data_IF_942423481401
#
_entry.id   IF_942423481401
#
_cell.length_a   1.000
_cell.length_b   1.000
_cell.length_c   1.000
_cell.angle_alpha   90.00
_cell.angle_beta   90.00
_cell.angle_gamma   90.00
#
_symmetry.space_group_name_H-M   'P 1'
#
loop_
_entity.id
_entity.type
_entity.pdbx_description
1 polymer ?
#
# COMPACT_ATOMS: atom_id res chain seq x y z
N UNK A 1 13.13 -56.68 -16.87
CA UNK A 1 11.98 -56.88 -15.42
C UNK A 1 11.38 -55.50 -16.29
N UNK A 2 10.31 -55.16 -16.74
CA UNK A 2 9.46 -53.81 -16.63
C UNK A 2 9.65 -53.19 -15.13
N UNK A 3 10.04 -52.14 -15.06
CA UNK A 3 9.67 -51.45 -13.50
C UNK A 3 8.26 -51.02 -13.57
N UNK A 4 7.80 -51.56 -12.96
CA UNK A 4 6.16 -51.46 -12.57
C UNK A 4 6.08 -50.17 -11.92
N UNK A 5 5.60 -49.29 -12.86
CA UNK A 5 5.34 -48.14 -11.93
C UNK A 5 4.05 -48.02 -11.04
N UNK A 6 4.39 -47.82 -9.71
CA UNK A 6 3.84 -47.65 -8.42
C UNK A 6 3.16 -46.26 -8.31
N UNK A 7 1.42 -46.74 -8.46
CA UNK A 7 0.72 -44.72 -8.41
C UNK A 7 1.09 -44.82 -6.80
N UNK A 8 1.85 -45.25 -5.88
CA UNK A 8 1.37 -45.01 -4.21
C UNK A 8 2.85 -44.11 -4.12
N UNK A 9 2.60 -42.83 -3.79
CA UNK A 9 3.01 -41.64 -3.27
C UNK A 9 3.49 -42.15 -1.94
N UNK A 10 4.72 -41.83 -1.74
CA UNK A 10 5.54 -41.66 -0.08
C UNK A 10 5.02 -40.63 0.73
N UNK A 11 4.38 -40.91 2.01
CA UNK A 11 3.57 -40.47 2.48
C UNK A 11 4.34 -39.04 3.11
N UNK A 12 6.06 -39.24 3.00
CA UNK A 12 6.83 -37.91 2.87
C UNK A 12 6.86 -37.15 2.11
N UNK A 13 6.68 -37.74 0.47
CA UNK A 13 6.92 -36.87 -0.25
C UNK A 13 5.22 -36.04 -0.21
N UNK A 14 4.00 -36.69 0.41
CA UNK A 14 2.80 -36.02 0.22
C UNK A 14 2.68 -35.08 1.41
N UNK A 15 2.67 -35.47 2.36
CA UNK A 15 3.55 -34.20 3.44
C UNK A 15 4.64 -32.73 3.13
N UNK A 16 4.88 -33.13 2.35
CA UNK A 16 5.61 -32.17 1.56
C UNK A 16 5.02 -31.42 0.75
N UNK A 17 4.53 -31.71 -0.13
CA UNK A 17 3.04 -31.57 -1.27
C UNK A 17 2.39 -30.41 -0.63
N UNK A 18 1.24 -30.92 0.47
CA UNK A 18 0.63 -30.34 1.76
C UNK A 18 1.23 -29.08 2.34
N UNK A 19 2.41 -29.28 2.67
CA UNK A 19 3.22 -28.24 3.29
C UNK A 19 3.78 -27.16 2.37
N UNK A 20 4.11 -27.47 0.76
CA UNK A 20 4.49 -26.15 0.02
C UNK A 20 3.66 -25.56 -0.28
N UNK A 21 2.05 -26.23 -0.60
CA UNK A 21 1.30 -25.73 -1.14
C UNK A 21 0.34 -25.03 -0.34
N UNK A 22 0.59 -25.12 1.11
CA UNK A 22 -0.29 -24.85 2.20
C UNK A 22 -1.63 -25.25 2.18
N UNK A 23 -2.02 -26.37 1.76
CA UNK A 23 -3.31 -27.19 1.36
C UNK A 23 -3.89 -25.93 1.27
N UNK A 24 -3.29 -25.92 -0.46
CA UNK A 24 -4.55 -24.90 -1.07
C UNK A 24 -3.96 -25.53 -3.04
N UNK A 25 -5.07 -25.51 -3.49
CA UNK A 25 -4.92 -25.78 -4.72
C UNK A 25 -4.08 -25.08 -5.86
N UNK A 26 -3.08 -25.37 -6.68
CA UNK A 26 -1.86 -24.64 -7.18
C UNK A 26 -1.92 -24.33 -8.04
N UNK A 27 -3.29 -24.34 -8.99
CA UNK A 27 -3.72 -24.68 -10.21
C UNK A 27 -3.97 -22.68 -9.93
N UNK A 28 -3.24 -21.77 -11.19
CA UNK A 28 -3.17 -20.68 -11.39
C UNK A 28 -5.01 -19.88 -10.92
N UNK A 29 -5.03 -19.19 -10.45
CA UNK A 29 -6.07 -18.48 -9.63
C UNK A 29 -7.39 -18.78 -8.97
N UNK A 30 -6.80 -20.38 -8.79
CA UNK A 30 -7.61 -21.20 -8.00
C UNK A 30 -7.61 -20.89 -6.81
N UNK A 31 -6.90 -21.26 -5.68
CA UNK A 31 -6.23 -20.93 -4.20
C UNK A 31 -6.79 -21.56 -3.55
N UNK A 32 -8.01 -22.24 -3.61
CA UNK A 32 -9.07 -23.17 -3.07
C UNK A 32 -8.26 -23.98 -1.79
N UNK A 33 -9.02 -23.84 -0.90
CA UNK A 33 -8.32 -24.92 0.44
C UNK A 33 -9.02 -26.13 0.10
N UNK A 34 -8.25 -26.98 0.11
CA UNK A 34 -8.44 -28.48 0.22
C UNK A 34 -8.59 -29.31 1.52
N UNK A 35 -8.25 -28.90 2.60
CA UNK A 35 -9.09 -29.69 3.79
C UNK A 35 -10.26 -29.09 4.30
N UNK A 36 -10.86 -28.64 3.77
CA UNK A 36 -12.28 -27.82 4.71
C UNK A 36 -12.82 -26.95 3.28
N UNK A 37 -14.47 -27.78 3.82
CA UNK A 37 -15.19 -27.11 2.90
C UNK A 37 -15.58 -25.41 2.82
N UNK A 38 -15.53 -25.18 1.63
CA UNK A 38 -15.77 -23.54 1.46
C UNK A 38 -17.03 -23.02 2.13
N UNK A 39 -18.04 -23.65 2.39
CA UNK A 39 -19.63 -23.97 2.43
C UNK A 39 -20.03 -24.27 3.83
N UNK A 40 -19.31 -24.91 4.52
CA UNK A 40 -19.65 -25.76 5.46
C UNK A 40 -18.66 -25.26 6.71
N UNK A 41 -17.50 -25.19 6.11
CA UNK A 41 -16.26 -24.84 7.03
C UNK A 41 -15.91 -26.28 7.67
N UNK A 42 -16.21 -27.81 7.22
CA UNK A 42 -16.72 -28.53 7.94
C UNK A 42 -15.04 -29.46 7.67
N UNK A 43 -14.36 -30.09 8.01
CA UNK A 43 -13.36 -30.89 7.66
C UNK A 43 -13.40 -31.68 6.38
N UNK A 44 -12.66 -31.71 5.32
CA UNK A 44 -13.34 -32.68 4.34
C UNK A 44 -11.82 -32.61 3.18
N UNK A 45 -11.41 -33.27 2.94
CA UNK A 45 -10.22 -33.61 1.89
C UNK A 45 -10.56 -33.72 0.50
N UNK A 46 -10.44 -32.88 -0.22
CA UNK A 46 -11.14 -32.66 -1.62
C UNK A 46 -9.92 -32.13 -2.64
N UNK A 47 -8.56 -32.93 -2.15
CA UNK A 47 -7.08 -32.46 -2.62
C UNK A 47 -6.99 -33.71 -3.68
N UNK A 48 -6.44 -33.62 -4.69
CA UNK A 48 -5.82 -34.36 -5.81
C UNK A 48 -4.72 -34.03 -6.28
N UNK A 49 -3.61 -35.07 -5.73
CA UNK A 49 -2.13 -35.21 -6.02
C UNK A 49 -2.05 -35.11 -7.53
N UNK A 50 -2.23 -34.34 -8.43
CA UNK A 50 -1.76 -33.85 -9.87
C UNK A 50 -0.41 -34.53 -10.44
N UNK A 51 -0.25 -35.17 -11.08
CA UNK A 51 0.89 -35.64 -11.64
C UNK A 51 1.03 -34.23 -12.82
N UNK A 52 2.05 -33.67 -12.74
CA UNK A 52 2.61 -32.92 -14.24
C UNK A 52 3.02 -33.50 -15.14
N UNK A 53 3.86 -34.29 -15.18
CA UNK A 53 3.56 -35.70 -15.97
C UNK A 53 3.60 -37.14 -15.82
N UNK A 54 2.55 -37.58 -16.88
CA UNK A 54 1.58 -38.80 -16.58
C UNK A 54 2.41 -39.38 -15.75
N UNK A 55 1.62 -40.57 -14.78
CA UNK A 55 1.76 -41.72 -14.92
C UNK A 55 2.41 -42.77 -15.85
N UNK A 56 1.27 -42.91 -17.32
CA UNK A 56 0.95 -43.43 -18.16
C UNK A 56 2.42 -42.53 -19.01
N UNK A 57 2.91 -43.54 -19.98
CA UNK A 57 3.27 -42.72 -21.10
C UNK A 57 2.05 -42.52 -22.39
N UNK A 58 1.25 -42.93 -22.52
CA UNK A 58 0.49 -42.48 -23.00
C UNK A 58 -0.93 -41.35 -22.48
N UNK A 59 -0.65 -40.79 -21.25
CA UNK A 59 -1.50 -40.20 -20.45
C UNK A 59 -0.92 -38.34 -20.82
N UNK A 60 -1.81 -37.71 -20.24
CA UNK A 60 -1.88 -36.65 -20.41
C UNK A 60 -0.41 -35.81 -20.44
N UNK A 61 -0.06 -35.37 -21.26
CA UNK A 61 1.84 -34.92 -20.86
C UNK A 61 2.69 -36.02 -21.15
N UNK A 62 2.34 -36.87 -21.29
CA UNK A 62 3.37 -38.50 -20.84
C UNK A 62 4.63 -38.37 -19.93
N UNK A 63 5.35 -39.27 -20.37
CA UNK A 63 6.43 -39.38 -19.02
C UNK A 63 7.36 -37.98 -19.35
N UNK A 64 7.43 -36.97 -19.74
CA UNK A 64 8.47 -36.16 -20.15
C UNK A 64 10.15 -36.21 -19.77
N UNK A 65 10.74 -35.55 -19.24
CA UNK A 65 11.70 -35.82 -18.79
C UNK A 65 12.01 -37.44 -17.67
N UNK A 66 10.99 -38.29 -17.58
CA UNK A 66 10.88 -39.22 -16.57
C UNK A 66 11.49 -40.28 -17.42
N UNK A 67 11.75 -40.53 -18.14
CA UNK A 67 11.69 -41.64 -19.69
C UNK A 67 12.56 -42.58 -18.87
N UNK A 68 14.11 -42.59 -18.72
CA UNK A 68 14.96 -42.83 -18.21
C UNK A 68 14.68 -43.13 -16.67
N UNK A 69 13.65 -42.38 -15.63
CA UNK A 69 13.94 -42.54 -14.42
C UNK A 69 12.52 -43.16 -13.69
N UNK A 70 11.36 -44.01 -14.00
CA UNK A 70 10.05 -43.58 -14.02
C UNK A 70 10.05 -43.60 -12.62
N UNK A 71 11.07 -44.45 -12.04
CA UNK A 71 11.05 -43.93 -9.84
C UNK A 71 10.80 -42.76 -9.34
N UNK A 72 11.21 -41.67 -10.39
CA UNK A 72 10.70 -40.31 -9.81
C UNK A 72 9.51 -39.62 -10.60
N UNK A 73 8.67 -40.62 -10.86
CA UNK A 73 7.25 -40.16 -11.91
C UNK A 73 6.49 -39.22 -10.67
N UNK A 74 6.68 -40.29 -9.09
CA UNK A 74 5.54 -39.90 -7.93
C UNK A 74 6.73 -38.30 -6.96
N UNK A 75 7.78 -37.92 -7.41
CA UNK A 75 9.05 -37.21 -6.61
C UNK A 75 8.06 -35.56 -6.64
N UNK A 76 8.27 -35.18 -5.82
CA UNK A 76 7.66 -33.57 -5.47
C UNK A 76 7.69 -32.90 -6.62
N UNK A 77 8.78 -33.15 -7.41
CA UNK A 77 9.07 -31.76 -8.48
C UNK A 77 7.96 -32.48 -9.78
N UNK A 78 7.48 -33.38 -9.99
CA UNK A 78 6.37 -33.73 -10.37
C UNK A 78 5.06 -33.84 -9.82
N UNK A 79 4.38 -33.65 -8.77
CA UNK A 79 3.18 -33.53 -8.51
C UNK A 79 3.10 -32.27 -8.21
N UNK A 80 1.44 -31.40 -8.22
CA UNK A 80 1.21 -30.50 -7.88
C UNK A 80 -0.30 -31.06 -7.25
N UNK A 81 -0.54 -29.88 -6.04
CA UNK A 81 -1.71 -29.68 -5.30
C UNK A 81 -3.05 -29.44 -6.09
N UNK A 82 -4.06 -30.17 -6.17
CA UNK A 82 -5.40 -29.25 -7.20
C UNK A 82 -6.46 -29.55 -6.74
N UNK A 83 -7.49 -29.38 -6.70
CA UNK A 83 -8.97 -29.17 -6.20
C UNK A 83 -9.13 -30.34 -7.36
N UNK A 84 -10.28 -31.17 -7.46
CA UNK A 84 -10.99 -32.01 -8.25
C UNK A 84 -11.23 -31.79 -9.72
N UNK A 85 -11.80 -30.54 -9.88
CA UNK A 85 -12.39 -29.59 -10.42
C UNK A 85 -11.11 -28.88 -11.47
N UNK A 86 -9.85 -28.45 -11.05
CA UNK A 86 -8.64 -28.11 -11.53
C UNK A 86 -8.00 -29.11 -12.32
N UNK A 87 -7.88 -30.49 -10.96
CA UNK A 87 -7.00 -31.71 -11.59
C UNK A 87 -7.83 -32.31 -13.30
N UNK A 88 -9.53 -32.83 -12.91
CA UNK A 88 -10.16 -33.02 -14.42
C UNK A 88 -9.47 -32.03 -15.66
N UNK A 89 -9.76 -30.13 -15.15
CA UNK A 89 -8.74 -29.42 -16.65
C UNK A 89 -8.06 -30.02 -17.29
N UNK A 90 -7.25 -30.29 -16.42
CA UNK A 90 -5.48 -30.39 -16.69
C UNK A 90 -5.29 -31.37 -17.44
N UNK A 91 -5.99 -32.69 -16.92
CA UNK A 91 -5.83 -33.81 -17.27
C UNK A 91 -6.81 -34.27 -18.87
N UNK A 92 -7.76 -33.43 -19.38
CA UNK A 92 -8.72 -33.37 -20.23
C UNK A 92 -8.22 -32.48 -21.15
N UNK A 93 -7.15 -31.66 -21.00
CA UNK A 93 -6.87 -30.76 -22.05
C UNK A 93 -5.28 -30.32 -21.87
N UNK A 94 -4.38 -31.42 -22.12
CA UNK A 94 -2.76 -31.40 -21.76
C UNK A 94 -2.57 -30.62 -22.60
N UNK A 95 -2.78 -30.04 -24.25
CA UNK A 95 -2.28 -29.05 -24.80
C UNK A 95 -2.68 -27.65 -24.75
N UNK A 96 -3.80 -27.53 -23.43
CA UNK A 96 -3.92 -26.10 -23.11
C UNK A 96 -2.97 -25.96 -22.07
N UNK A 97 -2.89 -26.97 -21.19
CA UNK A 97 -1.94 -26.93 -20.19
C UNK A 97 -0.74 -27.94 -20.15
N UNK A 98 0.39 -27.21 -21.22
CA UNK A 98 1.83 -27.97 -20.79
C UNK A 98 2.46 -28.24 -19.60
N UNK A 99 3.29 -28.93 -19.50
CA UNK A 99 3.82 -28.99 -18.33
C UNK A 99 5.10 -28.04 -17.52
N UNK A 100 5.49 -27.63 -18.71
CA UNK A 100 5.97 -26.19 -18.40
C UNK A 100 5.06 -24.69 -17.26
N UNK A 101 4.29 -24.96 -17.93
CA UNK A 101 2.95 -24.15 -17.47
C UNK A 101 2.94 -24.41 -16.18
N UNK A 102 2.45 -25.47 -15.68
CA UNK A 102 2.02 -26.28 -14.61
C UNK A 102 3.25 -26.20 -13.68
N UNK A 103 4.37 -26.61 -14.29
CA UNK A 103 5.77 -26.03 -13.08
C UNK A 103 5.41 -25.06 -13.35
N UNK A 104 5.40 -23.31 -13.78
CA UNK A 104 5.57 -22.33 -13.38
C UNK A 104 4.84 -22.07 -11.96
N UNK A 105 3.03 -22.60 -12.69
CA UNK A 105 2.20 -22.34 -11.13
C UNK A 105 2.32 -22.60 -10.06
N UNK A 106 3.09 -23.79 -10.15
CA UNK A 106 3.38 -24.72 -8.76
C UNK A 106 4.32 -24.14 -8.09
N UNK A 107 5.65 -23.84 -8.86
CA UNK A 107 7.06 -22.85 -8.61
C UNK A 107 6.35 -21.33 -7.79
N UNK A 108 5.21 -20.70 -8.56
CA UNK A 108 4.97 -19.27 -8.22
C UNK A 108 4.17 -19.49 -7.11
N UNK A 109 3.42 -20.79 -6.84
CA UNK A 109 2.49 -20.70 -5.72
C UNK A 109 3.58 -21.18 -4.58
N UNK A 110 4.04 -21.76 -4.63
CA UNK A 110 4.94 -22.53 -3.39
C UNK A 110 6.01 -21.16 -3.13
N UNK A 111 6.44 -19.93 -3.80
CA UNK A 111 7.87 -19.21 -3.85
C UNK A 111 6.72 -18.15 -3.16
N UNK A 112 4.99 -17.76 -3.24
CA UNK A 112 4.31 -17.08 -2.68
C UNK A 112 4.13 -17.61 -1.20
N UNK A 113 3.60 -19.35 -0.57
CA UNK A 113 3.71 -19.74 0.40
C UNK A 113 5.04 -19.20 1.33
N UNK A 114 5.76 -19.78 0.61
CA UNK A 114 7.50 -19.33 1.50
C UNK A 114 7.52 -18.11 1.87
N UNK A 115 7.06 -17.24 1.31
CA UNK A 115 7.47 -15.26 1.39
C UNK A 115 6.23 -15.11 2.46
N UNK A 116 5.29 -15.62 2.32
CA UNK A 116 3.96 -14.82 3.22
C UNK A 116 4.10 -15.90 4.30
N UNK A 117 4.37 -16.90 4.51
CA UNK A 117 4.75 -17.83 5.86
C UNK A 117 5.94 -17.57 6.52
N UNK A 118 6.95 -16.79 5.75
CA UNK A 118 8.51 -16.97 6.49
C UNK A 118 8.66 -15.21 7.12
N UNK A 119 6.99 -14.15 7.27
CA UNK A 119 7.22 -12.97 7.72
C UNK A 119 7.14 -13.37 8.89
N UNK A 120 7.60 -12.50 9.84
CA UNK A 120 8.06 -12.96 11.23
C UNK A 120 7.33 -12.64 12.52
N UNK A 121 6.64 -13.62 13.29
CA UNK A 121 5.10 -12.91 14.10
C UNK A 121 5.00 -11.70 14.25
N UNK A 122 5.99 -11.00 14.77
CA UNK A 122 6.09 -9.70 15.39
C UNK A 122 5.71 -8.52 14.09
N UNK A 123 5.23 -9.04 12.82
CA UNK A 123 5.38 -8.14 11.89
C UNK A 123 3.80 -8.05 11.09
N UNK A 124 3.22 -7.79 12.38
CA UNK A 124 1.55 -7.61 12.06
C UNK A 124 1.58 -5.84 12.36
N UNK A 125 0.19 -5.67 11.32
CA UNK A 125 -0.33 -4.77 11.03
C UNK A 125 -1.10 -3.88 10.76
N UNK A 126 -2.27 -3.21 11.98
CA UNK A 126 -3.10 -2.50 11.10
C UNK A 126 -3.23 -1.86 10.00
N UNK A 127 -4.07 -2.71 8.78
CA UNK A 127 -4.15 -2.30 7.62
C UNK A 127 -5.46 -0.64 7.93
N UNK A 128 -5.31 0.71 7.90
CA UNK A 128 -5.39 1.87 7.78
C UNK A 128 -6.33 1.86 6.86
N UNK A 129 -7.28 2.66 6.50
CA UNK A 129 -7.99 2.88 4.85
C UNK A 129 -9.02 4.28 5.52
N UNK A 130 -8.44 5.07 4.65
CA UNK A 130 -8.88 6.12 4.60
C UNK A 130 -9.29 6.98 3.00
N UNK A 131 -10.74 6.98 3.13
CA UNK A 131 -10.99 7.90 1.81
C UNK A 131 -12.01 8.54 1.80
N UNK A 132 -11.78 9.72 1.09
CA UNK A 132 -12.93 10.79 0.96
C UNK A 132 -12.69 11.41 -0.75
N UNK A 133 -14.05 11.97 -1.04
CA UNK A 133 -14.48 12.13 -2.80
C UNK A 133 -13.40 13.49 -2.97
N UNK A 134 -12.70 13.02 -4.21
CA UNK A 134 -12.24 14.05 -4.68
C UNK A 134 -13.21 14.59 -6.01
N UNK A 135 -13.39 15.50 -6.09
CA UNK A 135 -14.62 16.09 -7.04
C UNK A 135 -15.50 14.90 -6.72
N UNK A 136 -15.90 14.34 -8.13
CA UNK A 136 -16.95 12.85 -8.48
C UNK A 136 -16.26 12.05 -8.32
N UNK A 137 -14.92 11.78 -8.02
CA UNK A 137 -14.42 10.52 -8.20
C UNK A 137 -14.50 9.59 -6.38
N UNK A 138 -14.72 8.66 -6.53
CA UNK A 138 -14.72 7.31 -5.53
C UNK A 138 -13.29 7.01 -5.59
N UNK A 139 -13.57 7.20 -3.74
CA UNK A 139 -11.67 6.38 -3.55
C UNK A 139 -11.57 4.68 -4.03
N UNK A 140 -10.50 4.58 -4.83
CA UNK A 140 -10.07 3.78 -5.08
C UNK A 140 -9.93 2.21 -4.18
N UNK A 141 -9.64 2.30 -3.04
CA UNK A 141 -9.02 2.04 -2.18
C UNK A 141 -9.94 0.58 -1.81
N UNK A 142 -9.14 -0.99 -1.89
CA UNK A 142 -9.72 -2.29 -1.82
C UNK A 142 -8.96 -2.85 -0.89
N UNK A 143 -9.58 -3.32 0.11
CA UNK A 143 -8.60 -4.18 0.85
C UNK A 143 -7.75 -5.28 0.64
N UNK A 144 -8.24 -5.76 0.32
CA UNK A 144 -7.20 -7.04 -0.69
C UNK A 144 -6.13 -6.88 -1.54
N UNK A 145 -6.16 -5.37 -1.93
CA UNK A 145 -5.06 -4.78 -2.72
C UNK A 145 -4.14 -4.02 -1.52
N UNK A 146 -4.63 -3.74 -0.73
CA UNK A 146 -3.77 -2.77 0.56
C UNK A 146 -3.19 -3.96 1.00
N UNK A 147 -3.33 -5.28 1.41
CA UNK A 147 -3.01 -6.38 2.36
C UNK A 147 -2.05 -6.88 1.23
N UNK A 148 -2.37 -6.98 -0.17
CA UNK A 148 -1.07 -7.47 -0.93
C UNK A 148 0.13 -6.54 -1.14
N UNK A 149 -0.17 -5.44 -0.82
CA UNK A 149 1.01 -4.05 -1.25
C UNK A 149 2.18 -4.13 0.29
N UNK A 150 1.67 -4.81 1.36
CA UNK A 150 2.03 -5.16 2.87
C UNK A 150 3.42 -6.45 2.30
N UNK A 151 3.33 -7.55 1.84
CA UNK A 151 4.42 -8.36 1.49
C UNK A 151 5.02 -7.92 0.94
N UNK A 152 6.57 -7.98 1.09
CA UNK A 152 6.82 -9.34 2.50
C UNK A 152 6.88 -8.90 3.80
N UNK A 153 6.69 -7.58 3.89
CA UNK A 153 7.34 -6.89 5.08
C UNK A 153 6.43 -7.05 6.17
N UNK A 154 5.19 -7.00 6.38
CA UNK A 154 4.04 -6.88 6.89
C UNK A 154 3.23 -8.21 6.42
N UNK A 155 1.79 -8.42 7.54
CA UNK A 155 0.84 -9.35 7.09
C UNK A 155 -0.34 -8.48 7.82
N UNK A 156 -1.97 -8.59 7.87
CA UNK A 156 -2.64 -7.49 8.44
C UNK A 156 -2.90 -8.22 9.69
N UNK A 157 -2.98 -7.59 10.79
CA UNK A 157 -3.31 -7.97 12.24
C UNK A 157 -4.46 -8.26 12.19
N UNK A 158 -5.67 -8.43 11.51
CA UNK A 158 -6.93 -8.38 11.55
C UNK A 158 -7.84 -8.92 9.78
N UNK A 159 -8.95 -9.43 9.92
CA UNK A 159 -9.41 -9.46 8.09
C UNK A 159 -9.89 -8.37 8.20
N UNK A 160 -10.30 -7.47 8.68
CA UNK A 160 -11.13 -6.37 8.33
C UNK A 160 -10.03 -5.16 8.79
N UNK A 161 -9.87 -4.50 7.79
CA UNK A 161 -8.94 -2.98 8.26
C UNK A 161 -9.94 -2.15 9.13
N UNK A 162 -9.03 -1.32 9.56
CA UNK A 162 -9.32 -0.09 9.98
C UNK A 162 -9.91 1.13 9.48
N UNK A 163 -11.21 1.63 9.74
CA UNK A 163 -11.62 1.88 8.15
C UNK A 163 -11.45 3.83 9.35
N UNK A 164 -11.61 5.19 8.98
CA UNK A 164 -11.30 6.40 9.11
C UNK A 164 -12.53 6.81 8.41
N UNK A 165 -12.54 6.63 7.24
CA UNK A 165 -13.96 6.92 6.32
C UNK A 165 -13.63 6.17 4.79
N UNK A 166 -15.06 6.13 3.92
CA UNK A 166 -13.94 5.79 2.84
C UNK A 166 -14.97 6.85 1.48
N UNK A 167 -15.98 7.39 2.29
CA UNK A 167 -17.31 8.38 1.50
C UNK A 167 -17.50 9.66 1.89
N UNK A 168 -17.36 10.65 1.58
CA UNK A 168 -17.90 12.26 2.63
C UNK A 168 -19.26 12.18 1.99
N UNK A 169 -19.76 12.53 2.55
CA UNK A 169 -21.56 13.10 2.26
C UNK A 169 -21.38 14.37 1.94
N UNK A 170 -20.77 15.38 1.82
CA UNK A 170 -20.56 16.48 1.20
C UNK A 170 -19.61 16.65 -0.10
N UNK A 171 -20.08 17.66 -0.95
CA UNK A 171 -18.81 17.37 -2.08
C UNK A 171 -17.41 18.48 -1.50
N UNK A 172 -16.23 18.64 -1.56
CA UNK A 172 -15.29 19.04 -1.27
C UNK A 172 -15.53 20.59 -2.24
N UNK A 173 -16.57 21.25 -3.02
CA UNK A 173 -17.16 22.58 -3.28
C UNK A 173 -18.12 22.82 -2.34
N UNK A 174 -18.59 22.10 -0.91
CA UNK A 174 -19.57 22.59 -0.76
C UNK A 174 -19.17 23.36 0.62
N UNK A 175 -19.99 24.42 1.05
CA UNK A 175 -19.62 25.20 2.20
C UNK A 175 -20.11 24.28 3.79
N UNK A 176 -18.79 24.27 4.60
CA UNK A 176 -18.66 23.69 5.92
C UNK A 176 -18.18 22.36 5.42
N UNK A 177 -17.98 21.52 4.62
CA UNK A 177 -17.01 20.32 4.51
C UNK A 177 -15.85 20.56 4.84
N UNK A 178 -14.97 21.37 4.52
CA UNK A 178 -13.45 20.94 5.65
C UNK A 178 -14.13 21.11 7.05
N UNK A 179 -14.66 21.76 7.43
CA UNK A 179 -15.13 21.78 9.09
C UNK A 179 -15.72 20.24 9.55
N UNK A 180 -17.06 20.13 8.78
CA UNK A 180 -17.30 18.78 8.68
C UNK A 180 -16.31 17.50 8.61
N UNK A 181 -15.53 17.60 7.41
CA UNK A 181 -14.49 15.66 7.13
C UNK A 181 -13.23 16.54 8.11
N UNK A 182 -13.01 17.87 8.91
CA UNK A 182 -12.22 17.51 9.62
C UNK A 182 -12.83 16.88 10.88
N UNK A 183 -13.85 17.06 11.32
CA UNK A 183 -14.49 16.80 12.50
C UNK A 183 -14.62 15.64 12.63
N UNK A 184 -14.87 14.55 11.60
CA UNK A 184 -15.17 13.60 11.33
C UNK A 184 -13.79 12.48 11.34
N UNK A 185 -12.67 12.75 10.64
CA UNK A 185 -11.55 12.27 10.69
C UNK A 185 -10.96 12.03 12.35
N UNK A 186 -10.86 13.30 13.10
CA UNK A 186 -10.37 13.21 14.60
C UNK A 186 -11.67 12.61 14.98
N UNK A 187 -12.75 12.51 15.35
CA UNK A 187 -13.69 11.88 15.88
C UNK A 187 -12.99 10.30 15.46
N UNK A 188 -13.38 9.39 13.98
CA UNK A 188 -12.97 8.41 13.76
C UNK A 188 -11.13 8.06 14.35
N UNK A 189 -10.07 8.70 14.00
CA UNK A 189 -8.97 8.86 14.28
C UNK A 189 -9.07 7.94 15.92
N UNK A 190 -9.89 9.13 16.78
CA UNK A 190 -9.75 8.78 18.12
C UNK A 190 -10.27 7.49 18.55
N UNK A 191 -11.58 7.20 17.78
CA UNK A 191 -12.58 6.09 18.48
C UNK A 191 -11.56 4.51 17.67
N UNK A 192 -10.23 4.93 16.85
CA UNK A 192 -10.20 3.62 15.99
C UNK A 192 -8.42 3.36 16.28
N UNK A 193 -7.90 4.03 15.55
CA UNK A 193 -6.58 4.59 15.42
C UNK A 193 -5.95 4.16 16.98
N UNK A 194 -5.81 5.24 17.58
CA UNK A 194 -5.27 5.67 18.94
C UNK A 194 -6.44 5.13 20.23
N UNK A 195 -7.29 4.29 20.13
CA UNK A 195 -7.56 3.01 20.67
C UNK A 195 -6.54 1.93 20.71
N UNK A 196 -6.67 1.57 19.57
CA UNK A 196 -5.40 0.38 18.68
C UNK A 196 -4.05 0.35 18.97
N UNK A 197 -3.77 1.80 19.08
CA UNK A 197 -2.38 2.29 19.75
C UNK A 197 -2.47 1.98 21.23
N UNK A 198 -3.37 2.26 22.18
CA UNK A 198 -3.06 1.97 23.29
C UNK A 198 -3.37 0.34 23.80
N UNK A 199 -4.25 -0.46 23.30
CA UNK A 199 -4.57 -1.41 23.78
C UNK A 199 -4.47 -2.52 23.37
N UNK A 200 -3.78 -2.77 21.99
CA UNK A 200 -3.54 -3.50 21.49
C UNK A 200 -1.89 -3.68 21.28
N UNK A 201 -1.71 -5.48 21.14
CA UNK A 201 -0.46 -5.88 21.29
C UNK A 201 0.42 -5.26 20.25
N UNK A 202 -0.31 -5.22 18.80
CA UNK A 202 -0.09 -4.73 17.84
C UNK A 202 0.34 -3.08 17.26
N UNK A 203 1.13 -2.84 17.66
CA UNK A 203 1.57 -0.96 17.57
C UNK A 203 1.98 -0.52 15.92
N UNK A 204 1.88 -1.33 15.23
CA UNK A 204 2.31 -1.02 13.90
C UNK A 204 0.98 -0.81 12.78
N UNK A 205 1.31 0.34 11.90
CA UNK A 205 0.31 0.56 10.86
C UNK A 205 0.32 1.22 9.60
N UNK A 206 -0.40 0.04 9.08
CA UNK A 206 -0.11 0.32 7.58
C UNK A 206 -1.15 1.21 7.11
N UNK A 207 -0.86 2.67 6.07
CA UNK A 207 -1.63 3.39 5.96
C UNK A 207 -2.15 3.49 4.21
N UNK A 208 -3.07 3.50 4.17
CA UNK A 208 -3.76 3.47 2.63
C UNK A 208 -4.69 4.69 2.47
N UNK A 209 -4.23 5.51 2.42
CA UNK A 209 -5.25 6.65 1.90
C UNK A 209 -5.64 7.57 0.61
N UNK A 210 -6.57 7.66 0.31
CA UNK A 210 -6.99 8.68 -1.20
C UNK A 210 -8.07 9.72 -0.62
N UNK A 211 -7.31 11.10 -0.61
CA UNK A 211 -8.64 11.61 -0.08
C UNK A 211 -7.80 13.56 -0.42
N UNK A 212 -8.84 14.40 -0.23
CA UNK A 212 -7.99 15.85 -0.53
C UNK A 212 -6.85 16.52 0.37
N UNK A 213 -5.82 16.50 -0.63
CA UNK A 213 -4.69 16.81 0.17
C UNK A 213 -4.57 17.53 1.57
N UNK A 214 -5.27 18.17 2.12
CA UNK A 214 -5.30 18.85 3.22
C UNK A 214 -5.92 17.93 4.19
N UNK A 215 -6.78 17.27 3.84
CA UNK A 215 -7.27 16.37 5.05
C UNK A 215 -6.07 15.08 5.28
N UNK A 216 -5.51 14.81 4.06
CA UNK A 216 -4.12 13.77 4.22
C UNK A 216 -3.34 14.33 5.13
N UNK A 217 -2.98 15.94 5.14
CA UNK A 217 -1.78 16.53 6.15
C UNK A 217 -2.53 16.58 7.12
N UNK A 218 -3.85 16.31 7.76
CA UNK A 218 -4.56 16.10 8.89
C UNK A 218 -4.07 15.13 9.76
N UNK A 219 -4.65 13.70 8.61
CA UNK A 219 -4.66 12.75 9.22
C UNK A 219 -2.98 12.33 9.59
N UNK A 220 -2.28 13.18 9.04
CA UNK A 220 -0.59 12.73 8.83
C UNK A 220 -0.35 13.55 10.34
N UNK A 221 -0.77 14.62 10.59
CA UNK A 221 -0.70 15.54 11.86
C UNK A 221 -1.49 14.74 13.08
N UNK A 222 -2.18 14.05 13.12
CA UNK A 222 -2.89 12.95 13.88
C UNK A 222 -2.42 12.08 14.22
N UNK A 223 -1.59 11.39 13.21
CA UNK A 223 -0.60 9.94 13.20
C UNK A 223 0.43 10.36 14.11
N UNK A 224 1.65 11.58 13.96
CA UNK A 224 2.25 12.42 14.40
C UNK A 224 3.20 11.28 14.17
N UNK A 225 4.79 11.57 14.37
CA UNK A 225 5.71 10.62 14.87
C UNK A 225 5.76 9.70 15.29
N UNK A 226 4.97 9.67 16.52
CA UNK A 226 4.86 8.80 17.94
C UNK A 226 4.32 7.23 17.42
N UNK A 227 3.42 7.24 16.66
CA UNK A 227 2.96 6.05 16.36
C UNK A 227 3.83 5.36 15.06
N UNK A 228 4.39 4.08 15.10
CA UNK A 228 4.58 3.26 14.10
C UNK A 228 3.97 3.40 12.91
N UNK A 229 4.46 3.96 11.45
CA UNK A 229 3.19 4.02 10.81
C UNK A 229 4.26 3.54 9.80
N UNK A 230 3.54 2.67 8.26
CA UNK A 230 4.09 3.05 7.11
C UNK A 230 3.06 3.74 6.36
N UNK A 231 3.53 4.30 5.52
CA UNK A 231 2.10 4.64 4.47
C UNK A 231 3.03 4.69 3.20
N UNK A 232 1.97 4.18 2.51
CA UNK A 232 1.67 3.62 1.21
C UNK A 232 1.12 4.60 -0.04
N UNK A 233 1.57 4.59 -1.61
CA UNK A 233 1.47 5.27 -2.49
C UNK A 233 0.53 4.21 -3.42
N UNK A 234 -0.71 5.29 -4.00
CA UNK A 234 -1.41 4.92 -4.98
C UNK A 234 -0.73 5.19 -6.43
N UNK A 235 0.10 4.04 -6.90
CA UNK A 235 0.84 4.36 -8.17
C UNK A 235 -0.03 3.87 -9.25
N UNK A 236 0.11 5.01 -10.93
CA UNK A 236 -0.64 4.50 -11.63
C UNK A 236 -0.17 3.72 -12.76
N UNK A 237 0.99 3.04 -12.60
CA UNK A 237 2.03 2.83 -13.64
C UNK A 237 3.29 1.61 -12.78
N UNK A 238 3.01 0.77 -12.63
CA UNK A 238 1.94 -0.38 -12.69
C UNK A 238 0.57 0.15 -11.52
N UNK A 239 -0.58 0.52 -11.62
CA UNK A 239 -1.76 0.49 -10.73
C UNK A 239 -1.43 -0.18 -9.77
N UNK A 240 -1.63 0.07 -8.29
CA UNK A 240 -1.35 -0.39 -7.49
C UNK A 240 -0.96 0.18 -6.10
N UNK A 241 -1.09 -0.52 -4.86
CA UNK A 241 -0.08 0.05 -3.62
C UNK A 241 1.55 -0.19 -3.59
N UNK A 242 1.60 -0.79 -4.47
CA UNK A 242 3.32 -2.20 -4.05
C UNK A 242 4.34 -1.00 -3.75
N UNK A 243 5.21 -0.58 -3.43
CA UNK A 243 6.25 0.35 -3.52
C UNK A 243 7.10 -0.43 -5.03
N UNK A 244 7.53 0.09 -5.87
CA UNK A 244 8.60 0.12 -6.61
C UNK A 244 10.29 -0.34 -6.20
N UNK A 245 11.12 -0.75 -7.00
CA UNK A 245 12.53 -1.08 -6.46
C UNK A 245 12.40 0.51 -7.53
N UNK A 246 13.52 1.27 -7.35
CA UNK A 246 14.10 2.53 -7.38
C UNK A 246 15.76 2.35 -7.37
N UNK A 247 16.33 2.89 -8.46
CA UNK A 247 17.87 2.47 -7.99
C UNK A 247 18.45 4.42 -8.48
N UNK A 248 18.15 5.01 -8.12
CA UNK A 248 18.89 6.75 -8.12
C UNK A 248 19.53 7.23 -7.46
N UNK A 249 20.10 8.24 -7.95
CA UNK A 249 20.20 9.71 -6.90
C UNK A 249 19.11 10.71 -7.02
N UNK A 250 18.43 10.14 -6.16
CA UNK A 250 17.18 11.04 -6.43
C UNK A 250 17.31 12.17 -5.26
N UNK A 251 16.90 13.12 -5.51
CA UNK A 251 16.64 14.21 -4.33
C UNK A 251 15.34 15.18 -4.38
N UNK A 252 14.96 15.60 -3.39
CA UNK A 252 14.13 16.98 -3.30
C UNK A 252 14.93 18.00 -3.69
N UNK A 253 14.81 19.25 -4.15
CA UNK A 253 15.16 20.64 -4.56
C UNK A 253 14.26 21.42 -3.60
N UNK A 254 15.12 21.97 -2.92
CA UNK A 254 14.63 23.50 -1.94
C UNK A 254 14.74 24.31 -2.33
N UNK A 255 14.06 25.24 -2.98
CA UNK A 255 14.13 27.11 -3.59
C UNK A 255 13.66 27.56 -2.30
N UNK A 256 14.51 28.37 -2.05
CA UNK A 256 14.48 29.42 -0.82
C UNK A 256 14.16 30.82 -1.38
N UNK A 257 13.25 31.40 -0.67
CA UNK A 257 13.13 32.50 -0.79
C UNK A 257 14.33 33.53 -0.87
N UNK A 258 14.51 34.45 -1.89
CA UNK A 258 15.50 35.67 -1.63
C UNK A 258 15.11 36.68 0.16
N UNK A 259 13.52 37.14 0.09
CA UNK A 259 13.60 37.92 1.11
C UNK A 259 12.63 36.82 2.22
N UNK A 260 13.55 36.83 3.62
CA UNK A 260 13.06 35.77 3.90
C UNK A 260 12.32 37.03 5.41
N UNK A 261 12.08 37.57 5.41
CA UNK A 261 11.21 38.54 6.46
C UNK A 261 9.67 38.70 6.48
N UNK A 262 9.60 38.33 5.07
CA UNK A 262 8.20 38.78 5.36
C UNK A 262 6.92 37.51 5.08
N UNK A 263 6.00 37.39 5.59
CA UNK A 263 5.28 35.82 5.62
C UNK A 263 5.86 34.36 5.23
N UNK A 264 6.09 33.71 5.76
CA UNK A 264 6.01 32.29 5.21
C UNK A 264 4.67 31.69 4.54
N UNK A 265 5.70 31.04 3.42
CA UNK A 265 4.51 30.21 2.60
C UNK A 265 5.15 29.29 1.96
N UNK A 266 4.70 27.88 2.04
CA UNK A 266 5.86 26.44 1.07
C UNK A 266 4.42 26.07 0.68
N UNK A 267 5.31 25.84 -0.71
CA UNK A 267 4.40 25.55 -2.01
C UNK A 267 5.11 24.18 -2.35
N UNK A 268 4.43 23.16 -2.37
CA UNK A 268 5.22 21.93 -2.66
C UNK A 268 4.18 21.48 -4.54
N UNK A 269 5.89 21.86 -5.24
CA UNK A 269 5.25 21.40 -6.80
C UNK A 269 5.80 20.10 -7.35
N UNK A 270 5.64 19.16 -6.89
CA UNK A 270 5.83 17.87 -6.84
C UNK A 270 5.04 16.90 -8.23
N UNK A 271 3.84 16.90 -8.04
CA UNK A 271 3.04 16.32 -8.82
C UNK A 271 2.79 16.85 -10.01
N UNK A 272 3.11 18.56 -10.17
CA UNK A 272 2.58 18.95 -11.09
C UNK A 272 3.84 20.68 -11.07
N UNK A 273 4.14 21.03 -12.07
CA UNK A 273 4.37 22.32 -11.97
C UNK A 273 3.65 23.48 -11.58
N UNK A 274 3.61 24.27 -10.76
CA UNK A 274 3.08 25.46 -10.20
C UNK A 274 3.27 26.29 -10.30
N UNK A 275 2.91 27.70 -10.97
CA UNK A 275 3.17 28.55 -11.40
C UNK A 275 3.23 29.78 -9.99
N UNK A 276 4.06 30.33 -9.73
CA UNK A 276 4.00 30.99 -8.45
C UNK A 276 2.89 32.02 -8.19
N UNK A 277 2.31 32.74 -9.43
CA UNK A 277 1.49 33.73 -9.19
C UNK A 277 0.29 33.14 -8.93
N UNK A 278 0.01 32.06 -8.95
CA UNK A 278 -1.17 31.78 -7.76
C UNK A 278 -1.05 31.16 -6.58
N UNK A 279 0.10 31.41 -5.84
CA UNK A 279 0.00 31.50 -4.68
C UNK A 279 -0.04 33.39 -4.07
N UNK A 280 0.62 34.01 -5.34
CA UNK A 280 0.82 35.68 -5.28
C UNK A 280 -0.99 36.09 -5.12
N UNK A 281 -1.42 35.74 -5.83
CA UNK A 281 -3.09 35.95 -5.96
C UNK A 281 -3.36 35.75 -5.27
N UNK A 282 -3.39 34.68 -3.84
CA UNK A 282 -4.04 34.42 -2.92
C UNK A 282 -3.05 35.23 -1.42
N UNK A 283 -2.31 35.23 -1.48
CA UNK A 283 -1.64 35.96 -0.21
C UNK A 283 -1.03 37.33 -0.50
N UNK A 284 -0.70 37.95 -2.00
CA UNK A 284 0.01 39.02 -2.27
C UNK A 284 0.95 38.82 -2.42
N UNK A 285 1.93 40.05 -3.00
CA UNK A 285 3.01 39.81 -2.96
C UNK A 285 4.37 40.10 -2.19
N UNK A 286 4.08 40.09 -0.95
CA UNK A 286 4.89 40.45 0.07
C UNK A 286 4.91 39.33 1.18
N UNK A 287 5.60 38.58 0.30
CA UNK A 287 5.48 36.88 1.08
C UNK A 287 6.80 36.24 0.62
N UNK A 288 7.81 35.86 1.59
CA UNK A 288 8.53 34.97 1.61
C UNK A 288 8.60 32.92 1.25
N UNK A 289 8.44 33.50 -0.09
CA UNK A 289 8.05 31.61 -1.08
C UNK A 289 8.99 30.62 -0.64
N UNK A 290 8.77 29.75 0.05
CA UNK A 290 9.49 28.55 0.25
C UNK A 290 9.08 27.67 -1.11
N UNK A 291 9.84 27.05 -1.74
CA UNK A 291 9.04 25.57 -2.50
C UNK A 291 10.10 24.47 -2.55
N UNK A 292 9.05 23.29 -2.61
CA UNK A 292 9.83 21.69 -2.32
C UNK A 292 9.47 21.37 -3.86
N UNK A 293 9.99 20.88 -4.51
CA UNK A 293 10.28 20.60 -5.61
C UNK A 293 11.14 19.27 -6.06
N UNK A 294 10.87 18.64 -7.24
CA UNK A 294 11.86 17.54 -8.19
C UNK A 294 12.34 17.85 -9.73
N UNK A 295 13.44 17.08 -10.07
CA UNK A 295 13.65 17.71 -11.47
C UNK A 295 12.76 17.86 -12.05
N UNK A 296 11.72 16.81 -12.68
CA UNK A 296 10.62 16.20 -13.18
C UNK A 296 9.65 16.57 -12.63
N UNK A 297 8.57 17.28 -11.72
CA UNK A 297 7.72 17.29 -11.41
C UNK A 297 6.24 16.49 -12.10
N UNK A 298 5.74 15.32 -11.74
CA UNK A 298 4.91 14.40 -12.16
C UNK A 298 3.91 13.86 -11.22
N UNK A 299 2.66 13.60 -11.45
CA UNK A 299 2.05 12.60 -10.66
C UNK A 299 2.54 11.15 -10.12
N UNK A 300 3.23 11.14 -11.02
CA UNK A 300 3.63 9.11 -10.59
C UNK A 300 5.25 9.20 -10.16
N UNK A 301 5.90 10.71 -9.83
CA UNK A 301 7.56 10.53 -9.94
C UNK A 301 7.60 9.62 -8.52
N UNK A 302 6.84 9.54 -7.35
CA UNK A 302 7.35 8.88 -6.23
C UNK A 302 6.69 7.52 -6.27
N UNK A 303 7.71 6.57 -6.45
CA UNK A 303 7.85 5.36 -6.51
C UNK A 303 8.08 4.27 -5.82
N UNK A 304 9.29 5.05 -4.87
CA UNK A 304 10.08 4.58 -3.68
C UNK A 304 9.88 4.51 -1.79
N UNK A 305 10.14 3.77 -1.57
CA UNK A 305 10.02 3.97 0.08
C UNK A 305 11.35 4.80 0.26
N UNK A 306 12.37 4.59 -0.32
CA UNK A 306 13.44 5.52 -0.52
C UNK A 306 13.30 6.93 -0.84
N UNK A 307 12.55 7.17 -1.74
CA UNK A 307 12.30 9.14 -1.98
C UNK A 307 11.36 9.50 -1.13
N UNK A 308 10.28 8.04 -0.54
CA UNK A 308 9.40 9.06 0.84
C UNK A 308 10.71 8.77 1.79
N UNK A 309 11.33 8.21 2.51
CA UNK A 309 12.70 8.91 3.40
C UNK A 309 13.27 9.96 3.29
N UNK A 310 13.74 9.86 2.03
CA UNK A 310 14.52 11.68 1.52
C UNK A 310 13.40 12.35 1.49
N UNK A 311 11.93 12.48 1.16
CA UNK A 311 10.98 13.23 1.37
C UNK A 311 11.29 13.93 2.75
N UNK A 312 11.03 12.71 3.98
CA UNK A 312 10.53 12.93 5.23
C UNK A 312 12.16 13.92 5.77
N UNK A 313 13.32 13.64 5.44
CA UNK A 313 14.43 14.07 5.77
C UNK A 313 14.55 15.46 5.29
N UNK A 314 14.55 15.76 3.91
CA UNK A 314 14.36 17.24 3.53
C UNK A 314 13.02 18.24 3.89
N UNK A 315 11.89 17.54 4.28
CA UNK A 315 10.98 18.46 4.96
C UNK A 315 11.32 18.82 6.69
N UNK A 316 12.23 17.91 7.52
CA UNK A 316 12.64 18.32 8.50
C UNK A 316 13.31 19.56 8.63
N UNK A 317 14.38 19.51 7.41
CA UNK A 317 15.31 20.24 7.92
C UNK A 317 14.88 21.96 6.81
N UNK A 318 14.07 21.59 6.32
CA UNK A 318 13.54 22.49 5.88
C UNK A 318 12.21 23.50 7.29
N UNK A 319 11.57 22.69 7.86
CA UNK A 319 10.87 22.90 8.93
C UNK A 319 11.90 24.18 9.83
N UNK A 320 12.88 23.16 10.36
CA UNK A 320 14.01 24.13 11.10
C UNK A 320 14.27 25.15 10.41
N UNK A 321 14.50 25.46 8.94
CA UNK A 321 15.10 26.19 8.48
C UNK A 321 14.09 27.86 8.33
N UNK A 322 12.86 26.97 8.19
CA UNK A 322 11.50 28.24 8.08
C UNK A 322 11.25 28.80 9.37
N UNK A 323 11.52 28.18 10.72
CA UNK A 323 11.18 28.21 11.99
C UNK A 323 12.32 29.19 12.20
N UNK A 324 13.50 29.16 12.05
CA UNK A 324 15.06 29.83 12.01
C UNK A 324 14.66 31.38 11.76
N UNK A 325 14.20 31.59 10.41
CA UNK A 325 13.85 32.63 9.87
C UNK A 325 12.28 33.36 10.45
N UNK A 326 11.51 32.51 10.31
CA UNK A 326 10.33 33.59 10.58
C UNK A 326 9.08 33.46 12.46
N UNK A 327 10.60 32.56 13.21
CA UNK A 327 9.71 32.09 14.43
C UNK A 327 8.69 31.59 14.35
N UNK A 328 7.78 31.44 15.36
CA UNK A 328 6.72 30.61 15.41
C UNK A 328 5.37 31.42 15.79
N UNK A 329 5.15 33.00 15.89
CA UNK A 329 4.03 34.04 16.00
C UNK A 329 3.39 34.04 14.23
N UNK A 330 4.20 33.85 13.06
CA UNK A 330 3.16 33.89 11.62
C UNK A 330 2.75 32.64 11.24
N UNK A 331 1.93 32.28 11.48
CA UNK A 331 1.44 31.13 10.82
C UNK A 331 2.11 30.50 9.08
N UNK A 332 2.46 29.40 8.79
CA UNK A 332 3.00 28.77 7.46
C UNK A 332 1.73 28.57 6.91
N UNK A 333 1.80 29.32 5.87
CA UNK A 333 0.78 28.82 4.55
C UNK A 333 1.04 27.58 3.65
N UNK A 334 0.76 26.63 3.39
CA UNK A 334 1.10 25.51 2.68
C UNK A 334 -0.06 25.19 1.57
N UNK A 335 0.59 25.26 0.64
CA UNK A 335 0.20 24.90 -1.43
C UNK A 335 0.80 23.75 -1.43
N UNK A 336 -0.46 22.93 -1.05
CA UNK A 336 0.46 21.28 -1.74
C UNK A 336 -0.35 20.76 -3.26
N UNK A 337 0.47 20.65 -3.36
CA UNK A 337 0.57 19.80 -4.93
C UNK A 337 1.47 18.37 -5.14
N UNK A 338 1.13 17.20 -4.35
CA UNK A 338 2.25 16.70 -4.11
C UNK A 338 1.24 14.97 -4.19
N UNK A 339 2.25 13.79 -3.97
CA UNK A 339 1.81 12.22 -3.69
C UNK A 339 1.02 12.43 -2.28
N UNK A 340 -0.01 11.60 -2.61
CA UNK A 340 -0.95 11.13 -1.07
C UNK A 340 0.12 11.40 0.26
N UNK A 341 1.06 10.09 0.16
CA UNK A 341 1.99 9.66 0.94
C UNK A 341 2.74 10.74 1.19
N UNK A 342 2.94 11.80 0.16
CA UNK A 342 3.90 13.19 0.50
C UNK A 342 2.64 13.86 2.43
N UNK A 343 2.01 14.07 1.58
CA UNK A 343 0.87 14.92 2.22
C UNK A 343 0.87 14.50 3.50
N UNK A 344 0.79 12.88 4.18
CA UNK A 344 0.78 12.05 5.32
C UNK A 344 2.18 12.43 5.98
N UNK A 345 2.94 12.26 5.25
CA UNK A 345 4.57 12.64 5.88
C UNK A 345 4.93 13.72 6.24
N UNK A 346 4.50 14.63 5.25
CA UNK A 346 3.72 16.17 5.95
C UNK A 346 3.13 16.45 7.20
N UNK A 347 2.58 16.09 6.97
CA UNK A 347 2.06 16.18 8.93
C UNK A 347 2.42 15.03 9.73
N UNK A 348 3.20 14.35 9.62
CA UNK A 348 3.48 13.12 10.61
C UNK A 348 4.90 14.47 10.71
N UNK A 349 5.74 14.74 10.08
CA UNK A 349 6.34 15.72 10.31
C UNK A 349 6.52 17.17 11.50
N UNK A 350 5.03 17.45 11.30
CA UNK A 350 4.79 18.74 12.60
C UNK A 350 4.70 18.38 13.87
N UNK A 351 5.45 19.15 14.32
CA UNK A 351 5.95 18.91 15.97
C UNK A 351 4.74 19.99 16.62
N UNK A 352 3.56 19.99 16.92
CA UNK A 352 2.15 20.71 17.85
C UNK A 352 2.94 21.63 18.99
N UNK A 353 3.12 21.65 19.50
CA UNK A 353 4.05 22.39 20.43
C UNK A 353 5.35 23.14 20.58
N UNK A 354 6.15 22.70 19.16
CA UNK A 354 7.15 23.95 18.88
C UNK A 354 7.31 24.64 17.11
N UNK A 355 5.65 24.21 16.72
CA UNK A 355 5.58 24.59 15.10
C UNK A 355 4.67 26.09 15.18
N UNK A 356 4.72 26.59 14.20
CA UNK A 356 3.78 27.90 13.98
C UNK A 356 2.44 27.04 13.28
N UNK A 357 1.07 27.77 13.88
CA UNK A 357 0.26 27.35 12.82
C UNK A 357 0.65 27.64 11.50
N UNK A 358 -0.09 26.23 11.35
CA UNK A 358 -0.46 25.81 9.33
C UNK A 358 -1.84 26.01 8.77
N UNK A 359 -1.80 26.88 7.72
CA UNK A 359 -3.07 27.28 7.13
C UNK A 359 -2.58 26.61 5.97
N UNK A 360 -3.69 25.23 5.86
CA UNK A 360 -3.49 24.82 4.74
C UNK A 360 -4.71 25.52 3.50
N UNK A 361 -4.46 25.30 1.97
CA UNK A 361 -4.77 25.93 1.16
C UNK A 361 -4.96 23.98 0.16
N UNK A 362 -6.41 23.99 -0.55
CA UNK A 362 -6.78 23.50 -1.40
C UNK A 362 -7.08 23.68 -2.72
N UNK A 363 -6.24 22.84 -4.08
CA UNK A 363 -6.30 23.28 -5.30
C UNK A 363 -7.64 23.42 -6.25
N UNK A 364 -8.31 24.02 -6.08
CA UNK A 364 -9.49 23.64 -7.14
C UNK A 364 -9.33 23.87 -8.56
N UNK A 365 -9.40 22.04 -9.00
CA UNK A 365 -9.18 22.08 -10.57
C UNK A 365 -9.99 22.63 -11.74
N UNK A 366 -11.15 23.24 -10.72
CA UNK A 366 -12.44 23.98 -11.74
C UNK A 366 -11.83 25.42 -12.66
N UNK A 367 -11.43 26.00 -11.13
CA UNK A 367 -10.94 27.67 -11.35
C UNK A 367 -9.45 27.96 -11.36
N UNK A 368 -8.65 26.28 -11.00
CA UNK A 368 -7.14 26.50 -10.86
C UNK A 368 -6.90 27.75 -10.00
N UNK A 369 -7.14 28.04 -8.60
CA UNK A 369 -7.10 28.65 -7.65
C UNK A 369 -6.91 27.80 -6.59
N UNK A 370 -6.02 28.65 -5.66
CA UNK A 370 -6.26 28.03 -4.25
C UNK A 370 -6.80 28.23 -3.23
N UNK A 371 -7.61 27.66 -2.16
CA UNK A 371 -8.96 28.78 -1.46
C UNK A 371 -8.29 27.64 -0.43
N UNK A 372 -8.33 28.55 0.89
CA UNK A 372 -8.16 27.92 2.41
C UNK A 372 -8.99 26.83 2.50
N UNK A 373 -8.33 25.81 3.39
CA UNK A 373 -9.10 24.74 3.71
C UNK A 373 -9.15 24.08 5.08
N UNK A 374 -7.88 24.26 6.03
CA UNK A 374 -7.46 23.97 7.23
C UNK A 374 -6.94 24.82 7.53
N UNK A 375 -6.88 24.69 8.80
CA UNK A 375 -6.06 25.90 9.91
C UNK A 375 -5.67 24.32 10.72
N UNK A 376 -4.04 24.04 11.10
CA UNK A 376 -3.77 23.11 11.66
C UNK A 376 -3.03 24.07 12.64
N UNK A 377 -3.78 24.07 13.98
CA UNK A 377 -3.17 25.06 15.20
C UNK A 377 -2.39 24.32 16.20
N UNK A 378 -1.14 24.79 16.94
CA UNK A 378 -0.24 24.55 17.83
C UNK A 378 -1.25 24.27 19.34
N UNK A 379 -1.05 22.80 19.49
CA UNK A 379 -1.86 22.39 20.61
C UNK A 379 -1.75 23.84 22.04
N UNK A 380 -3.10 24.03 21.71
CA UNK A 380 -3.69 25.01 23.08
C UNK A 380 -3.37 23.22 24.59
N UNK A 381 -2.74 23.72 25.32
CA UNK A 381 -2.96 22.95 26.36
C UNK A 381 -4.11 23.04 26.75
N UNK A 382 -4.91 21.14 27.05
CA UNK A 382 -5.80 20.74 27.51
C UNK A 382 -5.33 19.68 28.39
#
# INVERSE_FOLDING_TARGET
MATEVTRHIKPTIERELWARSAGRCQFDGCNKILFRSSVTNESVHTAQKAHIFSFSENGPRGWGPFKTGLNKLNDICNLMLACHECHLKIDRAPERYPADMLIDWKSKHEDRVEIVTGIASDKKSHVVMYGANIGQESSPLVFHDCVSAMFPDYYPANEKPVLLSMHSSLRDSSEGYWQAENAHLEEEFKNTIARHAKSDDCKHFSVFAFAPQPLLIKLGALLTDKLDVETFQLHREPKGWRWQAFDDDFKFIVKEPQNKTAPPALLFSLSDNVDHERVRIVLGENLSLWEVTVESPHNDFLQSKIQLVLFRQAIRKLMVDIKKHHGNATPLHIFPVMPVSCCIELGRARMPKADMDWIVYDHNPSNQKFTQSLVLSGGSNG
#
